data_IF_736248965269
#
_entry.id   IF_736248965269
#
_cell.length_a   1.000
_cell.length_b   1.000
_cell.length_c   1.000
_cell.angle_alpha   90.00
_cell.angle_beta   90.00
_cell.angle_gamma   90.00
#
_symmetry.space_group_name_H-M   'P 1'
#
loop_
_entity.id
_entity.type
_entity.pdbx_description
1 polymer ?
#
# COMPACT_ATOMS: atom_id res chain seq x y z
N UNK A 1 -1.22 -24.88 3.17
CA UNK A 1 -2.78 -24.51 2.41
C UNK A 1 -2.84 -25.62 1.25
N UNK A 2 -4.42 -25.71 1.68
CA UNK A 2 -4.60 -27.10 0.84
C UNK A 2 -5.86 -26.59 -0.47
N UNK A 3 -6.16 -25.62 -0.67
CA UNK A 3 -7.36 -25.26 -1.58
C UNK A 3 -6.22 -23.91 -2.32
N UNK A 4 -6.02 -23.77 -3.39
CA UNK A 4 -5.56 -22.80 -3.95
C UNK A 4 -6.32 -21.54 -4.59
N UNK A 5 -8.06 -22.09 -4.75
CA UNK A 5 -8.98 -21.33 -4.88
C UNK A 5 -9.30 -20.53 -3.93
N UNK A 6 -9.28 -21.35 -2.83
CA UNK A 6 -9.35 -20.37 -1.11
C UNK A 6 -8.27 -19.86 -0.87
N UNK A 7 -6.82 -19.88 -1.42
CA UNK A 7 -6.20 -18.56 -0.89
C UNK A 7 -6.15 -17.25 -2.06
N UNK A 8 -6.28 -17.74 -3.37
CA UNK A 8 -7.07 -16.94 -4.11
C UNK A 8 -7.86 -15.64 -3.46
N UNK A 9 -8.76 -16.36 -3.44
CA UNK A 9 -10.31 -15.92 -2.90
C UNK A 9 -10.15 -14.92 -2.16
N UNK A 10 -8.75 -15.50 -0.63
CA UNK A 10 -8.63 -14.41 0.36
C UNK A 10 -7.95 -13.36 0.02
N UNK A 11 -6.98 -13.35 -0.82
CA UNK A 11 -6.05 -12.37 -1.68
C UNK A 11 -6.69 -11.24 -2.18
N UNK A 12 -7.84 -11.76 -3.42
CA UNK A 12 -8.75 -10.91 -4.62
C UNK A 12 -9.39 -10.07 -3.14
N UNK A 13 -10.02 -10.82 -2.10
CA UNK A 13 -11.02 -9.81 -1.09
C UNK A 13 -10.09 -9.45 -0.27
N UNK A 14 -9.47 -8.22 -0.36
CA UNK A 14 -8.34 -7.56 0.41
C UNK A 14 -8.97 -6.01 0.89
N UNK A 15 -9.66 -5.45 0.51
CA UNK A 15 -10.51 -4.58 0.89
C UNK A 15 -11.61 -3.93 -0.53
N UNK A 16 -12.25 -2.88 -0.30
CA UNK A 16 -13.31 -2.65 -1.17
C UNK A 16 -12.34 -1.86 -2.41
N UNK A 17 -11.65 -1.33 -2.42
CA UNK A 17 -11.23 -0.39 -3.71
C UNK A 17 -9.96 -1.12 -4.16
N UNK A 18 -9.44 -1.72 -3.42
CA UNK A 18 -8.43 -3.34 -4.07
C UNK A 18 -9.35 -4.27 -4.65
N UNK A 19 -10.59 -4.87 -4.31
CA UNK A 19 -11.09 -5.86 -4.47
C UNK A 19 -11.59 -4.96 -6.01
N UNK A 20 -12.56 -3.64 -5.91
CA UNK A 20 -12.97 -3.12 -7.45
C UNK A 20 -11.95 -3.15 -8.46
N UNK A 21 -10.64 -2.63 -8.20
CA UNK A 21 -9.12 -2.26 -9.16
C UNK A 21 -9.07 -4.18 -9.49
N UNK A 22 -9.08 -5.04 -9.08
CA UNK A 22 -8.58 -6.48 -8.92
C UNK A 22 -9.37 -6.91 -10.16
N UNK A 23 -10.87 -6.88 -9.56
CA UNK A 23 -11.86 -7.35 -10.44
C UNK A 23 -11.60 -6.78 -11.50
N UNK A 24 -11.78 -5.57 -12.13
CA UNK A 24 -11.31 -5.01 -13.51
C UNK A 24 -10.05 -5.67 -14.16
N UNK A 25 -9.07 -5.77 -13.59
CA UNK A 25 -8.34 -6.40 -14.39
C UNK A 25 -8.27 -7.80 -14.62
N UNK A 26 -8.87 -8.43 -13.52
CA UNK A 26 -9.69 -10.09 -14.05
C UNK A 26 -10.63 -10.04 -15.30
N UNK A 27 -11.72 -8.49 -15.25
CA UNK A 27 -12.23 -8.56 -16.18
C UNK A 27 -11.90 -7.96 -17.59
N UNK A 28 -10.40 -7.79 -17.53
CA UNK A 28 -9.28 -7.49 -18.91
C UNK A 28 -9.62 -6.14 -19.25
N UNK A 29 -9.66 -5.13 -18.67
CA UNK A 29 -9.73 -3.69 -18.34
C UNK A 29 -8.08 -3.14 -17.98
N UNK A 30 -7.69 -2.28 -18.80
CA UNK A 30 -5.92 -1.69 -18.08
C UNK A 30 -6.44 -0.51 -16.82
N UNK A 31 -6.15 -0.94 -15.72
CA UNK A 31 -6.13 -0.61 -14.55
C UNK A 31 -4.79 -0.64 -13.76
N UNK A 32 -3.74 -0.36 -14.54
CA UNK A 32 -2.55 -0.46 -13.73
C UNK A 32 -1.61 -1.82 -13.18
N UNK A 33 -2.56 -2.71 -13.43
CA UNK A 33 -2.16 -3.81 -13.23
C UNK A 33 -2.69 -5.22 -14.28
N UNK A 34 -1.40 -6.18 -14.31
CA UNK A 34 -2.40 -7.41 -15.42
C UNK A 34 -2.73 -8.38 -14.35
N UNK A 35 -3.32 -9.75 -14.97
CA UNK A 35 -4.11 -10.92 -14.21
C UNK A 35 -2.69 -11.62 -13.68
N UNK A 36 -1.78 -11.27 -14.03
CA UNK A 36 -0.04 -11.99 -14.53
C UNK A 36 0.47 -11.42 -13.01
N UNK A 37 0.60 -10.11 -12.59
CA UNK A 37 0.72 -9.03 -11.62
C UNK A 37 0.20 -9.94 -10.32
N UNK A 38 -0.97 -10.03 -10.44
CA UNK A 38 -1.74 -10.90 -9.29
C UNK A 38 -1.31 -12.41 -8.81
N UNK A 39 -1.53 -12.63 -10.12
CA UNK A 39 -1.19 -14.97 -9.89
C UNK A 39 0.61 -14.81 -9.25
N UNK A 40 1.42 -13.90 -9.84
CA UNK A 40 2.34 -13.92 -8.82
C UNK A 40 2.75 -13.54 -7.64
N UNK A 41 1.58 -12.40 -7.39
CA UNK A 41 1.44 -12.44 -5.39
C UNK A 41 0.66 -13.76 -4.76
N UNK A 42 -0.27 -14.04 -5.38
CA UNK A 42 -0.91 -15.68 -5.05
C UNK A 42 0.03 -16.33 -4.87
N UNK A 43 0.59 -16.47 -6.54
CA UNK A 43 1.86 -17.69 -6.48
C UNK A 43 3.12 -17.75 -5.53
N UNK A 44 3.74 -16.87 -5.29
CA UNK A 44 4.90 -15.99 -3.87
C UNK A 44 4.04 -17.32 -2.90
N UNK A 45 2.83 -16.84 -2.33
CA UNK A 45 2.42 -17.24 -1.01
C UNK A 45 1.73 -18.62 -1.06
N UNK A 46 1.51 -19.11 -2.15
CA UNK A 46 1.23 -20.48 -2.27
C UNK A 46 2.33 -21.45 -2.31
N UNK A 47 2.98 -21.26 -3.12
CA UNK A 47 4.42 -21.88 -3.39
C UNK A 47 5.77 -22.14 -1.97
N UNK A 48 5.44 -21.04 -1.32
CA UNK A 48 5.93 -20.86 -0.13
C UNK A 48 5.16 -21.73 1.30
N UNK A 49 3.82 -21.29 1.23
CA UNK A 49 2.93 -22.26 2.12
C UNK A 49 3.07 -21.41 3.05
N UNK A 50 3.17 -19.87 2.86
CA UNK A 50 3.36 -18.63 4.07
C UNK A 50 2.06 -17.98 4.26
N UNK A 51 1.11 -18.53 4.14
CA UNK A 51 -0.43 -17.98 4.22
C UNK A 51 -0.60 -17.89 5.88
N UNK A 52 -0.56 -18.69 6.30
CA UNK A 52 -0.81 -19.24 7.84
C UNK A 52 0.16 -18.10 8.33
N UNK A 53 1.90 -18.24 8.22
CA UNK A 53 2.68 -17.43 9.10
C UNK A 53 2.82 -16.11 8.55
N UNK A 54 2.27 -15.60 7.57
CA UNK A 54 1.79 -13.73 7.36
C UNK A 54 0.83 -13.87 7.92
N UNK A 55 -0.25 -14.66 7.99
CA UNK A 55 -1.05 -14.31 8.68
C UNK A 55 -1.47 -13.97 10.54
N UNK A 56 0.29 -14.77 10.88
CA UNK A 56 0.14 -14.61 12.25
C UNK A 56 0.62 -12.87 12.76
N UNK A 57 1.61 -12.41 11.95
CA UNK A 57 1.18 -11.12 12.60
C UNK A 57 0.22 -10.27 12.78
N UNK A 58 -0.62 -10.37 11.93
CA UNK A 58 -2.11 -9.53 12.83
C UNK A 58 -2.46 -10.08 14.43
N UNK A 59 -2.06 -11.40 14.15
CA UNK A 59 -2.16 -11.88 15.63
C UNK A 59 -1.00 -11.50 16.57
N UNK A 60 -0.07 -10.89 16.19
CA UNK A 60 0.65 -10.73 16.61
C UNK A 60 1.14 -9.36 16.97
N UNK A 61 0.02 -8.48 16.74
CA UNK A 61 0.00 -6.93 16.50
C UNK A 61 -0.79 -6.45 17.62
N UNK A 62 -0.59 -6.24 18.87
CA UNK A 62 -1.42 -5.76 20.02
C UNK A 62 -1.31 -4.31 19.82
N UNK A 63 -0.85 -3.33 19.27
CA UNK A 63 -1.27 -1.77 19.28
C UNK A 63 -2.22 -1.02 18.72
N UNK A 64 -2.57 -0.51 19.22
CA UNK A 64 -3.57 0.67 18.76
C UNK A 64 -3.59 0.91 17.51
N UNK A 65 -4.72 0.47 16.42
CA UNK A 65 -4.73 1.09 14.82
C UNK A 65 -4.64 2.34 14.37
N UNK A 66 -4.73 3.10 15.43
CA UNK A 66 -4.71 4.60 14.73
C UNK A 66 -4.34 5.25 16.41
N UNK A 67 -2.85 5.85 16.57
CA UNK A 67 -1.96 6.55 17.10
C UNK A 67 -1.14 7.41 16.41
N UNK A 68 -0.62 8.55 17.49
CA UNK A 68 0.55 9.15 17.43
C UNK A 68 1.50 8.30 18.06
N UNK A 69 2.59 7.56 16.56
CA UNK A 69 3.73 7.83 17.40
C UNK A 69 5.38 8.18 18.52
N UNK A 70 4.93 9.34 18.02
CA UNK A 70 5.77 10.29 18.53
C UNK A 70 7.46 10.60 17.37
N UNK A 71 7.25 10.10 16.12
CA UNK A 71 7.82 10.11 14.90
C UNK A 71 9.09 11.23 15.10
N UNK A 72 10.01 11.37 15.35
CA UNK A 72 10.61 12.92 15.51
C UNK A 72 11.84 12.66 14.74
N UNK A 73 12.32 11.70 13.34
CA UNK A 73 12.80 12.03 12.44
C UNK A 73 12.07 12.88 11.05
N UNK A 74 12.41 13.16 9.96
CA UNK A 74 12.26 13.68 9.05
C UNK A 74 10.74 12.76 8.66
N UNK A 75 10.00 13.22 7.62
CA UNK A 75 9.12 12.19 7.16
C UNK A 75 8.32 12.81 5.70
N UNK A 76 7.89 12.38 4.77
CA UNK A 76 7.19 12.24 3.93
C UNK A 76 5.80 11.50 4.18
N UNK A 77 4.47 12.13 3.40
CA UNK A 77 3.86 11.49 3.19
C UNK A 77 2.92 11.54 1.55
N UNK A 78 2.34 10.73 1.13
CA UNK A 78 1.72 10.62 -0.52
C UNK A 78 0.82 10.04 0.09
N UNK A 79 -0.50 10.61 -0.54
CA UNK A 79 -1.75 10.57 0.06
C UNK A 79 -2.75 10.21 -1.38
N UNK A 80 -3.09 8.91 -1.64
CA UNK A 80 -3.34 7.87 -2.68
C UNK A 80 -4.98 8.04 -2.76
N UNK A 81 -6.04 8.28 -3.66
CA UNK A 81 -7.21 8.61 -3.06
C UNK A 81 -7.95 7.74 -2.81
N UNK A 82 -7.62 6.52 -3.42
CA UNK A 82 -8.53 5.08 -2.96
C UNK A 82 -7.58 4.29 -1.60
N UNK A 83 -6.84 4.66 -1.11
CA UNK A 83 -6.05 4.19 0.19
C UNK A 83 -7.28 3.95 1.56
N UNK A 84 -7.76 3.08 1.70
CA UNK A 84 -8.30 2.81 2.92
C UNK A 84 -8.51 4.00 4.08
N UNK A 85 -7.45 3.94 4.44
CA UNK A 85 -7.30 4.92 5.71
C UNK A 85 -6.77 6.25 5.13
N UNK A 86 -6.88 6.93 4.36
CA UNK A 86 -6.39 8.57 3.74
C UNK A 86 -6.30 9.46 4.59
N UNK A 87 -4.86 9.84 4.81
CA UNK A 87 -4.48 10.43 6.05
C UNK A 87 -4.55 11.60 5.24
N UNK A 88 -5.75 12.96 5.94
CA UNK A 88 -5.60 14.54 5.29
C UNK A 88 -4.37 15.03 5.86
N UNK A 89 -3.75 16.06 5.06
CA UNK A 89 -2.68 16.78 6.00
C UNK A 89 -2.59 17.56 6.88
N UNK A 90 -3.58 17.64 8.14
CA UNK A 90 -3.78 17.95 9.50
C UNK A 90 -3.67 17.24 10.30
N UNK A 91 -3.96 15.86 9.58
CA UNK A 91 -3.68 14.81 10.81
C UNK A 91 -2.30 14.29 10.77
N UNK A 92 -1.51 14.54 9.25
CA UNK A 92 -0.05 14.34 8.96
C UNK A 92 0.61 15.33 9.86
N UNK A 93 0.40 16.58 9.63
CA UNK A 93 1.04 17.50 10.37
C UNK A 93 0.77 17.42 11.72
N UNK A 94 -0.21 16.72 12.68
CA UNK A 94 -0.41 16.40 14.16
C UNK A 94 0.64 15.50 14.44
N UNK A 95 0.43 14.46 13.97
CA UNK A 95 1.25 12.97 14.03
C UNK A 95 3.18 13.32 13.52
N UNK A 96 3.38 13.95 12.85
CA UNK A 96 5.08 13.94 12.48
C UNK A 96 5.42 15.63 12.09
N UNK A 97 5.99 15.76 13.85
CA UNK A 97 6.34 17.53 13.68
C UNK A 97 7.37 17.51 12.55
N UNK A 98 7.93 16.68 11.89
CA UNK A 98 8.76 16.85 11.12
C UNK A 98 8.63 16.52 9.85
N UNK A 99 7.02 16.80 9.35
CA UNK A 99 6.75 16.73 8.13
C UNK A 99 7.51 17.79 7.01
N UNK A 100 8.13 17.10 6.51
CA UNK A 100 8.98 17.59 5.05
C UNK A 100 8.19 17.89 3.66
N UNK A 101 7.35 16.81 3.65
CA UNK A 101 6.69 16.36 2.66
C UNK A 101 5.28 15.98 2.72
N UNK A 102 4.33 16.90 2.07
CA UNK A 102 2.47 16.20 1.95
C UNK A 102 2.55 16.49 -0.02
N UNK A 103 1.56 15.55 -0.13
CA UNK A 103 1.14 15.59 -1.25
C UNK A 103 -0.05 14.46 -1.75
N UNK A 104 -0.99 15.23 -2.05
CA UNK A 104 -2.52 14.11 -2.40
C UNK A 104 -2.42 13.93 -3.58
N UNK A 105 -2.41 12.35 -4.32
CA UNK A 105 -2.41 12.27 -5.65
C UNK A 105 -3.92 12.20 -6.38
N UNK A 106 -3.63 12.26 -7.59
CA UNK A 106 -5.50 12.36 -7.97
C UNK A 106 -6.06 10.74 -8.68
N UNK A 107 -4.87 9.51 -8.67
CA UNK A 107 -4.86 8.45 -8.55
C UNK A 107 -4.28 7.30 -8.02
N UNK A 108 -4.38 6.41 -7.81
CA UNK A 108 -4.07 4.97 -6.91
C UNK A 108 -5.09 4.83 -5.67
N UNK A 109 -4.41 3.48 -5.23
CA UNK A 109 -4.72 3.12 -3.68
C UNK A 109 -3.73 2.47 -2.95
N UNK A 110 -4.30 1.04 -2.08
CA UNK A 110 -3.37 0.99 -1.30
C UNK A 110 -1.98 0.08 -1.50
N UNK A 111 -1.89 -0.53 -2.70
CA UNK A 111 -0.76 -1.02 -3.27
C UNK A 111 -0.50 0.04 -4.45
N UNK A 112 0.23 1.32 -3.90
CA UNK A 112 0.84 2.39 -4.63
C UNK A 112 2.09 2.18 -5.37
N UNK A 113 2.53 1.41 -4.72
CA UNK A 113 3.87 1.49 -5.92
C UNK A 113 3.44 -0.10 -7.01
N UNK A 114 2.68 -0.81 -7.05
CA UNK A 114 2.21 -1.72 -7.60
C UNK A 114 1.44 -0.84 -8.51
N UNK A 115 0.43 -0.47 -8.24
CA UNK A 115 -0.36 -0.13 -9.11
C UNK A 115 -0.04 1.01 -9.97
N UNK A 116 0.75 2.04 -9.45
CA UNK A 116 1.21 3.31 -10.10
C UNK A 116 2.76 3.59 -9.98
N UNK A 117 3.86 2.53 -10.73
CA UNK A 117 4.75 2.52 -10.00
C UNK A 117 5.78 3.71 -10.39
N UNK A 118 5.64 4.50 -11.61
CA UNK A 118 6.21 5.84 -12.01
C UNK A 118 5.65 6.85 -10.89
N UNK A 119 4.29 7.14 -10.89
CA UNK A 119 3.62 8.55 -9.72
C UNK A 119 4.53 7.68 -8.26
N UNK A 120 4.60 6.47 -7.47
CA UNK A 120 5.09 6.10 -6.64
C UNK A 120 6.41 6.80 -6.55
N UNK A 121 7.57 6.17 -7.55
CA UNK A 121 8.73 6.58 -7.49
C UNK A 121 8.86 7.99 -7.41
N UNK A 122 8.06 9.00 -8.25
CA UNK A 122 8.38 10.11 -8.78
C UNK A 122 7.96 10.96 -6.88
N UNK A 123 7.24 10.39 -6.18
CA UNK A 123 6.40 11.02 -4.69
C UNK A 123 7.77 10.43 -3.73
N UNK A 124 8.51 9.25 -4.06
CA UNK A 124 10.03 8.86 -3.23
C UNK A 124 10.29 10.10 -4.01
N UNK A 125 10.92 10.52 -4.73
CA UNK A 125 12.22 11.35 -5.17
C UNK A 125 11.77 13.00 -4.36
N UNK A 126 10.11 13.03 -4.56
CA UNK A 126 10.00 14.75 -4.26
C UNK A 126 10.20 14.21 -2.94
N UNK A 127 9.72 13.59 -1.57
CA UNK A 127 9.99 13.23 -0.81
C UNK A 127 11.53 13.30 -0.59
N UNK A 128 12.51 12.60 -1.06
CA UNK A 128 13.55 12.62 -0.62
C UNK A 128 14.44 14.16 -1.38
N UNK A 129 13.68 15.00 -2.22
CA UNK A 129 14.81 16.05 -2.47
C UNK A 129 15.15 16.81 -1.59
N UNK A 130 14.50 17.34 -0.02
CA UNK A 130 14.73 18.01 0.58
C UNK A 130 15.97 17.78 1.57
N UNK A 131 16.02 16.46 1.44
CA UNK A 131 16.82 15.75 2.10
C UNK A 131 18.72 15.88 1.79
N UNK A 132 18.47 15.74 -0.18
CA UNK A 132 19.62 16.20 -0.85
C UNK A 132 20.57 17.05 -0.37
N UNK A 133 21.76 16.38 0.28
CA UNK A 133 22.80 17.76 0.49
C UNK A 133 23.32 18.61 -0.99
N UNK A 134 23.22 19.92 -1.23
CA UNK A 134 24.26 20.13 -1.78
C UNK A 134 25.93 20.50 -1.77
N UNK A 135 26.11 19.25 -2.97
CA UNK A 135 27.54 19.35 -2.83
C UNK A 135 28.00 20.42 -3.65
#
# INVERSE_FOLDING_TARGET
ADSPVGLAAYFLDHDAWSYALISRVFSGEAAGLTRDDVLDNITITWLTNTAISGARLYWESKLPYFSVKGVSIPVAVSAFPDEIDLCPRSWAERAYPKLMYYNKLDKGGHFAAWEQPQLFSEEVRAGFRPLQWNR
#
